data_IF_124728877063
#
_entry.id   IF_124728877063
#
_cell.length_a   1.000
_cell.length_b   1.000
_cell.length_c   1.000
_cell.angle_alpha   90.00
_cell.angle_beta   90.00
_cell.angle_gamma   90.00
#
_symmetry.space_group_name_H-M   'P 1'
#
loop_
_entity.id
_entity.type
_entity.pdbx_description
1 polymer ?
#
# COMPACT_ATOMS: atom_id res chain seq x y z
N UNK A 1 14.21 41.23 33.79
CA UNK A 1 13.50 41.37 32.56
C UNK A 1 14.49 41.20 31.38
N UNK A 2 15.39 39.89 30.70
CA UNK A 2 15.82 40.08 29.47
C UNK A 2 15.65 40.34 28.00
N UNK A 3 15.97 40.93 27.35
CA UNK A 3 15.55 41.19 26.10
C UNK A 3 15.68 40.14 25.34
N UNK A 4 14.58 39.94 24.40
CA UNK A 4 14.35 39.50 22.94
C UNK A 4 14.71 39.84 22.08
N UNK A 5 16.44 39.81 21.50
CA UNK A 5 16.65 40.27 20.27
C UNK A 5 17.36 39.14 19.23
N UNK A 6 17.55 37.79 19.82
CA UNK A 6 18.75 36.92 19.23
C UNK A 6 18.17 36.40 17.60
N UNK A 7 16.48 36.04 17.94
CA UNK A 7 15.73 35.21 16.85
C UNK A 7 15.51 35.86 15.50
N UNK A 8 15.57 37.26 15.56
CA UNK A 8 15.14 37.89 13.94
C UNK A 8 16.32 37.98 13.22
N UNK A 9 17.69 37.78 13.60
CA UNK A 9 18.94 37.56 12.49
C UNK A 9 19.41 36.18 12.07
N UNK A 10 18.84 35.24 12.52
CA UNK A 10 18.79 33.92 12.09
C UNK A 10 18.00 33.63 10.83
N UNK A 11 16.81 33.97 11.09
CA UNK A 11 15.51 33.91 9.83
C UNK A 11 15.90 34.55 9.00
N UNK A 12 16.73 36.21 8.89
CA UNK A 12 17.27 36.88 7.75
C UNK A 12 18.22 36.02 7.08
N UNK A 13 19.17 35.33 7.41
CA UNK A 13 20.60 34.68 7.01
C UNK A 13 19.55 33.33 6.06
N UNK A 14 18.35 32.53 6.80
CA UNK A 14 17.64 30.97 6.32
C UNK A 14 16.93 31.49 4.94
N UNK A 15 16.68 32.80 4.84
CA UNK A 15 15.51 33.34 3.78
C UNK A 15 16.17 33.96 2.83
N UNK A 16 17.82 34.60 2.90
CA UNK A 16 18.58 34.89 1.47
C UNK A 16 19.21 33.45 1.14
N UNK A 17 19.54 32.18 1.97
CA UNK A 17 20.17 31.52 1.08
C UNK A 17 19.07 30.33 0.39
N UNK A 18 17.81 30.59 0.92
CA UNK A 18 16.83 29.89 0.19
C UNK A 18 16.71 29.87 -1.09
N UNK A 19 16.38 31.60 -1.50
CA UNK A 19 16.27 32.50 -3.18
C UNK A 19 17.26 31.59 -3.98
N UNK A 20 18.14 31.87 -3.80
CA UNK A 20 19.43 31.26 -4.41
C UNK A 20 19.32 29.68 -4.94
N UNK A 21 18.66 28.83 -4.53
CA UNK A 21 18.30 27.11 -4.56
C UNK A 21 17.46 27.71 -5.88
N UNK A 22 16.33 28.09 -6.02
CA UNK A 22 15.43 27.97 -7.02
C UNK A 22 16.10 28.41 -8.49
N UNK A 23 17.38 29.02 -8.89
CA UNK A 23 18.00 29.07 -10.13
C UNK A 23 18.72 28.28 -10.25
N UNK A 24 19.16 26.76 -9.91
CA UNK A 24 20.41 26.02 -9.73
C UNK A 24 19.89 24.81 -10.59
N UNK A 25 21.08 24.51 -11.87
CA UNK A 25 20.61 22.81 -12.24
C UNK A 25 20.46 21.80 -11.47
N UNK A 26 19.87 20.96 -12.18
CA UNK A 26 19.79 19.76 -11.61
C UNK A 26 20.92 18.90 -10.70
N UNK A 27 22.28 19.14 -11.15
CA UNK A 27 23.46 18.98 -11.02
C UNK A 27 23.96 19.09 -9.58
N UNK A 28 23.72 20.74 -9.65
CA UNK A 28 24.11 21.41 -8.33
C UNK A 28 23.28 21.21 -7.01
N UNK A 29 22.21 21.08 -7.56
CA UNK A 29 20.80 20.43 -5.99
C UNK A 29 21.44 19.15 -5.55
N UNK A 30 22.03 18.07 -5.97
CA UNK A 30 22.37 16.86 -5.87
C UNK A 30 23.65 17.24 -4.77
N UNK A 31 24.31 18.33 -5.43
CA UNK A 31 25.42 18.92 -4.74
C UNK A 31 25.27 19.61 -3.42
N UNK A 32 24.19 20.36 -3.51
CA UNK A 32 23.96 21.27 -2.00
C UNK A 32 23.37 20.43 -1.64
N UNK A 33 22.67 19.32 -1.56
CA UNK A 33 22.11 18.38 -0.69
C UNK A 33 23.23 18.22 0.12
N UNK A 34 23.90 17.48 -0.27
CA UNK A 34 25.11 16.87 -0.04
C UNK A 34 26.10 18.01 0.98
N UNK A 35 26.05 19.11 1.02
CA UNK A 35 26.40 20.35 1.48
C UNK A 35 25.83 20.95 2.92
N UNK A 36 24.23 20.47 2.91
CA UNK A 36 23.43 20.77 4.52
C UNK A 36 24.33 20.50 5.66
N UNK A 37 24.27 20.97 6.67
CA UNK A 37 24.80 20.07 7.90
C UNK A 37 23.98 19.11 8.11
N UNK A 38 25.41 18.23 8.86
CA UNK A 38 24.86 16.89 9.09
C UNK A 38 23.89 16.90 10.64
N UNK A 39 23.51 17.71 11.20
CA UNK A 39 22.56 18.17 12.14
C UNK A 39 21.03 18.44 11.11
N UNK A 40 21.23 19.10 10.14
CA UNK A 40 19.87 19.10 9.66
C UNK A 40 19.05 17.57 8.78
N UNK A 41 20.26 17.10 8.35
CA UNK A 41 19.89 15.86 7.42
C UNK A 41 19.05 14.98 9.20
N UNK A 42 19.83 14.64 10.14
CA UNK A 42 19.94 13.70 11.19
C UNK A 42 18.48 14.48 12.08
N UNK A 43 18.05 15.78 11.56
CA UNK A 43 16.86 15.55 11.94
C UNK A 43 15.84 15.73 11.74
N UNK A 44 15.83 15.90 10.05
CA UNK A 44 14.72 15.47 9.17
C UNK A 44 14.64 13.59 9.09
N UNK A 45 15.59 13.11 9.21
CA UNK A 45 15.73 11.51 9.40
C UNK A 45 14.63 11.34 10.48
N UNK A 46 15.23 11.88 12.09
CA UNK A 46 14.26 11.63 12.85
C UNK A 46 12.89 11.83 13.14
N UNK A 47 12.63 12.86 12.44
CA UNK A 47 11.20 13.47 12.09
C UNK A 47 10.28 12.21 11.02
N UNK A 48 11.09 11.71 9.94
CA UNK A 48 10.71 10.13 9.85
C UNK A 48 9.93 9.86 10.39
N UNK A 49 11.02 8.86 10.43
CA UNK A 49 10.93 7.85 11.35
C UNK A 49 10.28 7.95 12.97
N UNK A 50 10.15 9.25 13.18
CA UNK A 50 9.20 9.27 14.57
C UNK A 50 7.28 9.06 13.98
N UNK A 51 7.20 9.44 12.45
CA UNK A 51 6.13 9.72 11.45
C UNK A 51 5.91 8.24 11.06
N UNK A 52 6.97 7.51 10.92
CA UNK A 52 6.45 5.69 10.45
C UNK A 52 6.06 5.09 11.46
N UNK A 53 6.69 5.27 12.89
CA UNK A 53 6.24 5.05 14.40
C UNK A 53 5.07 5.32 14.60
N UNK A 54 4.57 6.39 14.57
CA UNK A 54 3.39 7.01 15.17
C UNK A 54 2.47 5.93 13.92
N UNK A 55 2.71 5.99 12.45
CA UNK A 55 1.92 5.33 11.82
C UNK A 55 1.47 3.86 11.84
N UNK A 56 2.62 3.66 12.22
CA UNK A 56 2.62 1.86 12.64
C UNK A 56 1.99 1.65 14.29
N UNK A 57 2.20 2.48 15.26
CA UNK A 57 1.25 2.82 16.05
C UNK A 57 0.03 2.67 16.12
N UNK A 58 -0.77 3.41 15.37
CA UNK A 58 -2.35 3.68 14.71
C UNK A 58 -2.54 2.36 14.05
N UNK A 59 -1.59 2.00 12.92
CA UNK A 59 -1.74 0.50 12.52
C UNK A 59 -2.06 -0.45 13.54
N UNK A 60 -1.49 -0.97 14.59
CA UNK A 60 -1.40 -2.33 15.71
C UNK A 60 -2.70 -1.37 16.25
N UNK A 61 -3.12 -0.35 16.95
CA UNK A 61 -4.65 -0.40 17.68
C UNK A 61 -5.18 -0.62 16.96
N UNK A 62 -5.40 -0.14 15.00
CA UNK A 62 -6.68 -0.69 14.46
C UNK A 62 -6.53 -2.03 14.27
N UNK A 63 -5.72 -3.01 14.59
CA UNK A 63 -5.57 -4.20 14.25
C UNK A 63 -6.01 -4.70 15.84
N UNK A 64 -6.11 -4.42 16.78
CA UNK A 64 -6.64 -4.26 18.05
C UNK A 64 -8.31 -4.62 18.17
N UNK A 65 -8.42 -2.90 17.50
CA UNK A 65 -9.89 -2.68 17.84
C UNK A 65 -10.23 -3.84 16.64
N UNK A 66 -10.29 -4.56 15.48
CA UNK A 66 -10.73 -5.37 14.88
C UNK A 66 -10.87 -6.64 15.53
N UNK A 67 -9.52 -6.93 16.33
CA UNK A 67 -9.96 -8.47 17.29
C UNK A 67 -11.09 -8.06 18.34
N UNK A 68 -11.27 -7.10 18.42
CA UNK A 68 -12.49 -6.67 19.24
C UNK A 68 -13.94 -6.70 18.95
N UNK A 69 -13.83 -6.69 17.67
CA UNK A 69 -15.26 -6.13 16.45
C UNK A 69 -15.91 -4.73 16.63
N UNK A 70 -14.59 -4.13 16.89
CA UNK A 70 -15.11 -2.85 16.86
C UNK A 70 -14.40 -2.20 15.79
N UNK A 71 -15.57 -2.82 14.52
CA UNK A 71 -14.83 -2.14 12.96
C UNK A 71 -14.61 -0.66 12.63
N UNK A 72 -15.69 0.06 13.19
CA UNK A 72 -15.83 1.53 12.99
C UNK A 72 -14.65 2.48 13.59
N UNK A 73 -14.23 1.83 14.76
CA UNK A 73 -12.99 2.77 15.62
C UNK A 73 -11.68 1.79 14.79
N UNK A 74 -11.52 0.86 14.09
CA UNK A 74 -10.68 0.28 13.66
C UNK A 74 -10.43 0.90 12.13
N UNK A 75 -11.34 1.52 11.53
CA UNK A 75 -11.33 2.18 10.04
C UNK A 75 -10.78 3.38 10.78
N UNK A 76 -11.05 4.22 12.18
CA UNK A 76 -10.61 5.37 12.12
C UNK A 76 -9.39 5.30 12.32
N UNK A 77 -9.19 4.17 13.08
CA UNK A 77 -7.60 4.36 13.79
C UNK A 77 -6.48 3.93 11.97
N UNK A 78 -7.37 3.02 11.54
CA UNK A 78 -6.14 3.17 10.03
C UNK A 78 -5.91 4.29 9.22
N UNK A 79 -7.61 4.56 9.04
CA UNK A 79 -6.54 6.39 8.67
C UNK A 79 -6.31 7.09 9.37
N UNK A 80 -6.14 7.53 10.75
CA UNK A 80 -5.12 8.02 11.38
C UNK A 80 -3.78 7.50 11.05
N UNK A 81 -3.64 6.23 10.85
CA UNK A 81 -2.33 5.79 10.65
C UNK A 81 -1.57 6.24 8.80
N UNK A 82 -2.41 6.43 7.73
CA UNK A 82 -2.93 6.85 6.62
C UNK A 82 -2.53 8.15 6.60
N UNK A 83 -2.77 9.14 6.74
CA UNK A 83 -2.45 10.57 7.56
C UNK A 83 -1.14 10.88 8.04
N UNK A 84 -0.77 9.79 8.86
CA UNK A 84 0.92 10.38 8.96
C UNK A 84 1.25 9.51 8.06
N UNK A 85 1.23 9.32 7.26
CA UNK A 85 2.26 8.94 6.02
C UNK A 85 2.17 10.07 4.70
N UNK A 86 1.03 10.11 4.81
CA UNK A 86 0.69 11.43 3.48
C UNK A 86 1.32 12.20 3.38
N UNK A 87 2.00 12.49 4.38
CA UNK A 87 2.76 13.91 4.34
C UNK A 87 4.24 13.72 4.06
N UNK A 88 4.54 11.83 4.38
CA UNK A 88 5.75 11.60 3.33
C UNK A 88 5.60 10.68 2.09
N UNK A 89 4.82 10.85 1.72
CA UNK A 89 4.80 9.85 0.08
C UNK A 89 4.95 10.74 -1.09
N UNK A 90 6.02 10.74 -1.46
CA UNK A 90 6.99 11.06 -2.44
C UNK A 90 5.78 11.26 -3.92
N UNK A 91 5.04 11.23 -3.91
CA UNK A 91 3.67 10.55 -4.90
C UNK A 91 2.96 11.56 -4.93
N UNK A 92 2.94 12.15 -3.30
CA UNK A 92 1.35 13.14 -3.65
C UNK A 92 2.42 14.78 -3.66
N UNK A 93 1.82 15.41 -4.61
CA UNK A 93 1.91 16.90 -4.75
C UNK A 93 2.08 17.90 -3.14
N UNK A 94 3.41 18.41 -3.21
CA UNK A 94 3.07 19.27 -1.66
C UNK A 94 1.91 20.33 -1.30
N UNK A 95 1.11 19.60 -0.32
CA UNK A 95 -0.03 20.91 -0.83
C UNK A 95 0.33 22.39 -1.02
N UNK A 96 1.32 23.01 -0.70
CA UNK A 96 2.01 24.07 -1.06
C UNK A 96 3.29 24.07 -1.84
N UNK A 97 2.81 24.15 -3.40
CA UNK A 97 3.70 24.36 -4.30
C UNK A 97 4.97 25.41 -3.91
N UNK A 98 6.52 24.91 -3.79
CA UNK A 98 7.39 25.60 -3.30
C UNK A 98 7.51 25.97 -1.84
N UNK A 99 6.64 25.81 -1.02
CA UNK A 99 7.34 25.76 0.40
C UNK A 99 7.22 24.66 1.12
N UNK A 100 7.52 23.32 0.84
CA UNK A 100 7.60 22.14 1.13
C UNK A 100 8.92 22.06 1.63
N UNK A 101 9.32 21.47 2.85
CA UNK A 101 10.68 20.40 2.49
C UNK A 101 10.95 20.08 1.48
N UNK A 102 11.93 19.89 0.61
CA UNK A 102 12.46 19.35 -0.55
C UNK A 102 12.84 18.56 0.67
N UNK A 103 12.44 17.59 1.32
CA UNK A 103 12.86 16.91 2.43
C UNK A 103 14.27 15.80 1.92
N UNK A 104 15.01 15.22 2.21
CA UNK A 104 15.80 14.35 2.03
C UNK A 104 14.75 12.91 1.38
N UNK A 105 15.10 12.51 0.20
CA UNK A 105 14.60 11.75 -0.74
C UNK A 105 14.57 10.51 0.60
N UNK A 106 13.19 9.86 0.86
CA UNK A 106 13.48 8.93 1.92
C UNK A 106 13.93 8.03 1.36
N UNK A 107 15.19 7.23 2.52
CA UNK A 107 16.08 5.91 2.63
C UNK A 107 15.21 4.85 1.77
N UNK A 108 15.51 3.74 0.40
CA UNK A 108 14.65 3.19 -0.03
C UNK A 108 14.06 2.00 1.19
N UNK A 109 15.01 1.93 2.37
CA UNK A 109 14.29 1.22 3.32
C UNK A 109 12.75 2.17 4.09
N UNK A 110 13.35 3.52 4.32
CA UNK A 110 11.88 4.42 4.95
C UNK A 110 10.80 4.16 3.67
N UNK A 111 11.21 4.31 2.55
CA UNK A 111 10.22 4.48 1.16
C UNK A 111 9.35 2.63 1.46
N UNK A 112 10.10 1.42 1.37
CA UNK A 112 9.80 -0.16 1.77
C UNK A 112 8.67 0.12 2.74
N UNK A 113 9.17 0.42 3.97
CA UNK A 113 8.34 0.34 5.63
C UNK A 113 7.13 1.72 5.22
N UNK A 114 6.88 2.61 4.46
CA UNK A 114 5.65 3.64 4.37
C UNK A 114 5.08 2.54 3.46
N UNK A 115 5.48 2.13 2.13
CA UNK A 115 4.30 1.34 1.05
C UNK A 115 3.79 -0.38 1.93
N UNK A 116 4.64 -0.56 3.01
CA UNK A 116 4.20 -1.70 3.80
C UNK A 116 3.22 -1.19 4.68
N UNK A 117 3.34 -0.36 5.56
CA UNK A 117 2.70 0.15 6.32
C UNK A 117 0.62 0.49 5.84
N UNK A 118 1.34 1.13 4.20
CA UNK A 118 0.07 1.50 3.41
C UNK A 118 -0.49 0.75 3.04
N UNK A 119 -0.08 -0.31 2.58
CA UNK A 119 -0.65 -1.68 1.86
C UNK A 119 -1.49 -2.38 2.80
N UNK A 120 -0.96 -2.55 4.28
CA UNK A 120 -1.66 -3.04 5.37
C UNK A 120 -2.78 -2.50 6.29
N UNK A 121 -2.67 -1.00 5.90
CA UNK A 121 -3.51 -0.27 6.31
C UNK A 121 -4.65 -0.30 5.49
N UNK A 122 -4.16 -0.44 3.75
CA UNK A 122 -5.42 -0.76 2.85
C UNK A 122 -6.40 -2.16 2.73
N UNK A 123 -5.45 -3.24 3.11
CA UNK A 123 -5.96 -4.41 3.09
C UNK A 123 -6.52 -4.43 4.58
N UNK A 124 -6.35 -4.46 5.74
CA UNK A 124 -7.12 -3.79 6.93
C UNK A 124 -8.56 -3.04 7.09
N UNK A 125 -8.47 -2.11 5.95
CA UNK A 125 -9.64 -0.97 6.01
C UNK A 125 -11.05 -1.80 4.94
N UNK A 126 -10.48 -2.82 3.78
CA UNK A 126 -11.46 -3.73 3.07
C UNK A 126 -11.76 -4.98 3.75
N UNK A 127 -11.26 -5.15 4.91
CA UNK A 127 -11.57 -6.19 5.99
C UNK A 127 -12.76 -5.55 6.64
N UNK A 128 -12.51 -4.66 7.25
CA UNK A 128 -13.50 -3.84 8.02
C UNK A 128 -14.64 -3.18 7.52
N UNK A 129 -14.71 -3.15 6.45
CA UNK A 129 -15.72 -2.43 5.69
C UNK A 129 -16.53 -3.64 5.22
N UNK A 130 -15.67 -4.79 4.79
CA UNK A 130 -16.99 -6.22 4.67
C UNK A 130 -17.52 -6.88 5.96
N UNK A 131 -17.17 -6.18 7.17
CA UNK A 131 -17.83 -6.48 8.72
C UNK A 131 -18.95 -5.87 8.93
N UNK A 132 -18.98 -4.53 7.87
CA UNK A 132 -19.96 -3.57 9.00
C UNK A 132 -21.00 -3.19 7.82
N UNK A 133 -22.46 -3.14 8.16
CA UNK A 133 -23.28 -3.40 7.57
C UNK A 133 -24.38 -1.57 7.57
N UNK A 134 -24.59 -1.19 6.39
CA UNK A 134 -24.35 -1.67 5.50
C UNK A 134 -23.11 -1.72 4.17
N UNK A 135 -22.76 -3.15 4.16
CA UNK A 135 -21.24 -2.93 3.69
C UNK A 135 -21.44 -2.04 1.95
N UNK A 136 -20.31 -1.35 2.05
CA UNK A 136 -19.84 -0.07 0.92
C UNK A 136 -18.66 -1.33 0.22
N UNK A 137 -19.38 -1.70 -0.52
CA UNK A 137 -18.88 -2.38 -1.87
C UNK A 137 -17.54 -1.63 -3.21
N UNK A 138 -17.50 -0.75 -3.02
CA UNK A 138 -16.71 0.41 -3.71
C UNK A 138 -15.70 0.65 -3.00
N UNK A 139 -15.78 1.22 -1.79
CA UNK A 139 -14.40 1.12 -1.08
C UNK A 139 -13.95 -0.05 -0.81
N UNK A 140 -14.32 -0.82 -0.65
CA UNK A 140 -14.02 -1.94 -0.65
C UNK A 140 -12.85 -2.59 -2.00
N UNK A 141 -13.68 -2.38 -3.77
CA UNK A 141 -13.03 -2.48 -4.65
C UNK A 141 -12.05 -1.53 -4.40
N UNK A 142 -12.19 0.09 -4.37
CA UNK A 142 -10.85 0.74 -4.27
C UNK A 142 -9.31 0.32 -3.29
N UNK A 143 -9.63 0.10 -2.03
CA UNK A 143 -9.25 -0.42 -0.99
C UNK A 143 -8.13 -1.38 -1.69
N UNK A 144 -8.38 -2.45 -2.14
CA UNK A 144 -8.15 -3.90 -2.56
C UNK A 144 -7.02 -3.57 -3.76
N UNK A 145 -7.81 -2.40 -4.53
CA UNK A 145 -7.13 -2.40 -5.79
C UNK A 145 -5.80 -1.85 -5.50
N UNK A 146 -5.87 -0.77 -4.53
CA UNK A 146 -4.43 -0.19 -3.79
C UNK A 146 -3.53 -1.36 -3.39
N UNK A 147 -4.13 -2.37 -2.95
CA UNK A 147 -3.04 -3.37 -2.09
C UNK A 147 -2.43 -3.75 -3.57
N UNK A 148 -3.34 -4.44 -4.44
CA UNK A 148 -2.79 -4.82 -5.39
C UNK A 148 -1.70 -4.64 -6.43
N UNK A 149 -2.02 -3.11 -7.10
CA UNK A 149 -1.42 -2.18 -7.17
C UNK A 149 0.30 -2.32 -7.13
N UNK A 150 0.23 -2.68 -5.82
CA UNK A 150 2.17 -3.04 -5.16
C UNK A 150 2.35 -4.61 -4.66
N UNK A 151 1.18 -5.29 -4.25
CA UNK A 151 1.43 -6.84 -4.63
C UNK A 151 0.45 -7.19 -5.01
N UNK A 152 0.52 -7.47 -6.42
CA UNK A 152 -0.57 -8.24 -7.17
C UNK A 152 -1.13 -9.50 -7.01
N UNK A 153 0.02 -10.52 -6.27
CA UNK A 153 0.08 -11.36 -5.65
C UNK A 153 -0.62 -11.70 -4.23
N UNK A 154 -1.20 -10.75 -4.01
CA UNK A 154 -1.87 -10.55 -2.30
C UNK A 154 -2.97 -11.98 -2.43
N UNK A 155 -3.34 -13.14 -1.91
CA UNK A 155 -4.20 -13.54 -1.86
C UNK A 155 -5.65 -12.92 -1.18
N UNK A 156 -5.40 -12.30 -0.25
CA UNK A 156 -6.41 -11.28 0.42
C UNK A 156 -7.55 -10.68 -0.04
N UNK A 157 -6.26 -9.09 -0.96
CA UNK A 157 -6.55 -8.38 -1.53
C UNK A 157 -7.09 -8.75 -2.79
N UNK A 158 -6.84 -9.94 -3.67
CA UNK A 158 -7.53 -10.81 -4.83
C UNK A 158 -8.81 -11.10 -4.26
N UNK A 159 -9.09 -11.88 -2.89
CA UNK A 159 -10.47 -12.22 -2.74
C UNK A 159 -11.18 -11.42 -2.68
N UNK A 160 -10.53 -9.57 -1.37
CA UNK A 160 -11.41 -8.74 -1.40
C UNK A 160 -11.90 -8.19 -2.20
N UNK A 161 -11.20 -7.73 -3.42
CA UNK A 161 -11.74 -7.16 -5.00
C UNK A 161 -12.75 -8.26 -5.47
N UNK A 162 -12.92 -9.32 -5.70
CA UNK A 162 -13.50 -10.37 -6.37
C UNK A 162 -15.15 -10.14 -5.67
N UNK A 163 -14.78 -10.57 -4.00
CA UNK A 163 -15.89 -10.29 -3.08
C UNK A 163 -16.60 -8.64 -3.73
N UNK A 164 -16.51 -8.01 -3.64
CA UNK A 164 -16.08 -6.72 -4.33
C UNK A 164 -16.94 -6.32 -5.49
N UNK A 165 -16.55 -6.81 -6.59
CA UNK A 165 -17.03 -6.50 -8.08
C UNK A 165 -18.15 -7.57 -8.12
N UNK A 166 -18.28 -8.77 -7.35
CA UNK A 166 -19.25 -9.57 -7.69
C UNK A 166 -20.59 -8.87 -7.49
N UNK A 167 -20.91 -8.20 -5.81
CA UNK A 167 -21.75 -7.63 -5.33
C UNK A 167 -22.03 -6.35 -5.94
N UNK A 168 -20.94 -5.49 -6.61
CA UNK A 168 -21.04 -4.95 -7.94
C UNK A 168 -21.81 -4.94 -9.13
N UNK A 169 -21.83 -6.23 -9.16
CA UNK A 169 -22.60 -7.07 -10.42
C UNK A 169 -21.60 -7.23 -11.80
N UNK A 170 -20.23 -7.27 -11.18
CA UNK A 170 -19.28 -6.99 -12.70
C UNK A 170 -18.69 -8.79 -12.36
N UNK A 171 -19.36 -9.48 -13.21
CA UNK A 171 -18.95 -11.02 -12.68
C UNK A 171 -17.89 -11.19 -13.42
N UNK A 172 -17.23 -10.33 -14.46
CA UNK A 172 -16.17 -11.05 -15.57
C UNK A 172 -15.02 -10.71 -14.37
N UNK A 173 -14.67 -9.17 -13.76
CA UNK A 173 -13.52 -9.13 -13.03
C UNK A 173 -13.82 -9.79 -11.87
N UNK A 174 -15.11 -9.97 -11.45
CA UNK A 174 -15.02 -11.41 -9.94
C UNK A 174 -14.89 -12.41 -10.43
N UNK A 175 -14.94 -12.91 -10.63
CA UNK A 175 -14.24 -14.07 -11.49
C UNK A 175 -12.90 -14.07 -12.14
N UNK A 176 -12.34 -13.26 -12.49
CA UNK A 176 -10.83 -13.33 -12.21
C UNK A 176 -9.85 -12.87 -11.49
N UNK A 177 -10.66 -12.48 -10.47
CA UNK A 177 -9.43 -12.07 -8.84
C UNK A 177 -10.45 -13.16 -7.97
N UNK A 178 -11.74 -13.63 -8.31
CA UNK A 178 -11.33 -15.23 -7.35
C UNK A 178 -10.85 -16.18 -7.70
N UNK A 179 -10.93 -16.65 -8.94
CA UNK A 179 -9.77 -17.71 -9.65
C UNK A 179 -8.70 -17.25 -9.36
N UNK A 180 -8.05 -16.23 -9.56
CA UNK A 180 -6.82 -16.00 -9.13
C UNK A 180 -6.08 -16.11 -7.10
N UNK A 181 -7.27 -15.58 -6.65
CA UNK A 181 -7.11 -15.55 -5.02
C UNK A 181 -7.04 -17.09 -4.89
N UNK A 182 -8.08 -18.19 -5.53
CA UNK A 182 -7.66 -19.71 -4.98
C UNK A 182 -6.51 -20.42 -5.77
N UNK A 183 -5.60 -20.02 -6.87
CA UNK A 183 -4.66 -20.48 -7.08
C UNK A 183 -3.45 -19.77 -6.39
N UNK A 184 -3.53 -19.15 -5.93
CA UNK A 184 -2.52 -18.07 -4.31
C UNK A 184 -2.36 -18.85 -3.49
N UNK A 185 -3.70 -19.66 -2.81
CA UNK A 185 -4.01 -20.13 -1.87
C UNK A 185 -2.90 -21.34 -1.72
N UNK A 186 -2.11 -21.17 -0.48
CA UNK A 186 -1.43 -22.55 -0.04
C UNK A 186 -2.33 -23.25 0.62
N UNK A 187 -2.75 -24.47 0.41
CA UNK A 187 -3.83 -25.71 0.81
C UNK A 187 -4.72 -25.64 2.15
N UNK A 188 -3.99 -24.90 2.94
CA UNK A 188 -4.05 -24.90 4.51
C UNK A 188 -5.21 -23.98 4.85
N UNK A 189 -4.70 -22.85 3.99
CA UNK A 189 -5.59 -21.49 4.86
C UNK A 189 -7.00 -21.50 4.49
N UNK A 190 -7.65 -22.07 5.35
CA UNK A 190 -9.28 -21.55 5.05
C UNK A 190 -9.72 -20.21 5.27
N UNK A 191 -9.33 -19.33 4.18
CA UNK A 191 -9.30 -18.04 4.41
C UNK A 191 -10.78 -17.33 4.78
N UNK A 192 -10.45 -17.28 6.36
CA UNK A 192 -11.31 -16.74 7.90
C UNK A 192 -12.71 -16.73 6.73
N UNK A 193 -13.36 -17.52 7.70
CA UNK A 193 -14.72 -17.48 7.78
C UNK A 193 -15.36 -16.73 8.74
N UNK A 194 -15.63 -15.45 8.05
CA UNK A 194 -16.35 -14.30 8.29
C UNK A 194 -17.81 -14.15 7.50
N UNK A 195 -19.05 -14.61 7.99
CA UNK A 195 -20.27 -14.81 7.42
C UNK A 195 -20.74 -14.29 6.21
N UNK A 196 -19.91 -13.25 5.74
CA UNK A 196 -20.22 -12.70 4.06
C UNK A 196 -18.67 -13.27 3.19
N UNK A 197 -18.17 -14.03 3.50
CA UNK A 197 -16.86 -14.44 2.61
C UNK A 197 -17.36 -15.94 2.55
N UNK A 198 -17.80 -16.70 3.50
CA UNK A 198 -18.23 -17.95 2.71
C UNK A 198 -19.61 -18.22 2.24
N UNK A 199 -20.10 -17.11 1.77
CA UNK A 199 -21.36 -16.91 1.09
C UNK A 199 -20.94 -16.99 -0.69
N UNK A 200 -19.93 -16.07 -0.97
CA UNK A 200 -19.47 -16.05 -2.32
C UNK A 200 -18.67 -17.22 -3.00
N UNK A 201 -17.95 -17.99 -1.94
CA UNK A 201 -17.47 -19.45 -2.48
C UNK A 201 -18.11 -20.53 -2.38
N UNK A 202 -19.67 -20.62 -1.95
CA UNK A 202 -20.54 -21.24 -1.64
C UNK A 202 -21.59 -20.98 -3.41
N UNK A 203 -21.43 -19.79 -3.33
CA UNK A 203 -22.59 -19.45 -4.72
C UNK A 203 -22.27 -20.53 -5.99
N UNK A 204 -23.45 -21.08 -6.37
CA UNK A 204 -23.20 -22.32 -7.98
C UNK A 204 -22.06 -21.74 -8.85
N UNK A 205 -22.48 -20.39 -9.24
CA UNK A 205 -21.66 -19.86 -10.19
C UNK A 205 -20.46 -19.75 -9.79
N UNK A 206 -19.67 -19.18 -8.97
CA UNK A 206 -18.61 -19.08 -8.19
C UNK A 206 -18.36 -20.87 -7.83
N UNK A 207 -18.79 -22.01 -7.88
CA UNK A 207 -18.16 -23.44 -7.73
C UNK A 207 -18.08 -23.09 -9.02
N UNK A 208 -18.80 -22.94 -10.19
CA UNK A 208 -18.70 -23.62 -11.62
C UNK A 208 -17.66 -22.98 -12.08
N UNK A 209 -17.05 -21.91 -11.88
CA UNK A 209 -15.71 -20.99 -12.26
C UNK A 209 -14.64 -21.87 -11.80
N UNK A 210 -14.02 -22.50 -11.24
CA UNK A 210 -13.06 -23.57 -10.36
C UNK A 210 -13.10 -24.81 -11.11
N UNK A 211 -14.57 -24.94 -11.90
CA UNK A 211 -14.44 -25.94 -12.28
C UNK A 211 -13.94 -26.21 -13.76
N UNK A 212 -14.34 -25.02 -14.76
CA UNK A 212 -14.03 -24.88 -15.82
C UNK A 212 -12.86 -24.72 -16.04
N UNK A 213 -11.75 -23.92 -15.25
CA UNK A 213 -10.34 -23.98 -15.14
C UNK A 213 -9.30 -24.79 -15.28
N UNK A 214 -10.13 -26.21 -14.58
CA UNK A 214 -9.35 -26.83 -14.87
C UNK A 214 -9.04 -27.92 -15.91
N UNK A 215 -10.09 -27.38 -16.99
CA UNK A 215 -9.98 -27.89 -18.39
C UNK A 215 -9.54 -26.72 -19.17
N UNK A 216 -8.99 -25.37 -18.70
CA UNK A 216 -8.48 -24.74 -19.67
C UNK A 216 -6.54 -24.29 -19.54
N UNK A 217 -6.39 -25.56 -18.49
CA UNK A 217 -5.16 -25.38 -18.38
C UNK A 217 -4.50 -26.74 -18.01
N UNK A 218 -4.43 -27.92 -18.85
CA UNK A 218 -3.96 -28.68 -18.77
C UNK A 218 -2.39 -28.19 -18.69
N UNK A 219 -1.93 -28.64 -17.19
CA UNK A 219 0.12 -28.24 -16.95
C UNK A 219 0.35 -28.30 -18.78
N UNK A 220 0.85 -27.63 -18.98
CA UNK A 220 1.73 -27.58 -20.40
C UNK A 220 2.94 -28.58 -19.69
N UNK A 221 3.15 -29.69 -20.65
CA UNK A 221 4.42 -30.19 -20.53
C UNK A 221 4.52 -29.89 -21.93
N UNK A 222 5.74 -29.45 -21.55
CA UNK A 222 6.97 -29.10 -22.68
C UNK A 222 7.45 -30.23 -23.37
N UNK A 223 6.28 -30.26 -24.51
CA UNK A 223 6.21 -31.20 -26.11
C UNK A 223 7.71 -30.49 -26.55
N UNK A 224 9.24 -30.95 -25.87
CA UNK A 224 10.33 -30.37 -27.08
C UNK A 224 10.06 -31.51 -28.02
N UNK A 225 10.57 -31.27 -29.17
CA UNK A 225 10.32 -32.11 -30.50
C UNK A 225 11.26 -33.45 -30.19
N UNK A 226 11.34 -34.22 -30.05
CA UNK A 226 12.65 -35.31 -30.18
C UNK A 226 13.39 -35.16 -31.31
N UNK A 227 14.71 -34.39 -31.12
CA UNK A 227 15.57 -34.93 -32.45
C UNK A 227 16.02 -36.17 -32.66
N UNK A 228 15.57 -36.75 -34.06
CA UNK A 228 15.71 -37.96 -34.05
C UNK A 228 17.32 -38.25 -34.21
N UNK A 229 17.52 -39.55 -33.65
CA UNK A 229 18.95 -40.18 -33.33
C UNK A 229 19.77 -39.70 -35.05
N UNK A 230 20.65 -38.88 -35.20
CA UNK A 230 21.65 -39.05 -36.30
C UNK A 230 22.30 -40.29 -36.77
N UNK A 231 21.81 -40.93 -37.91
CA UNK A 231 22.24 -42.06 -38.24
C UNK A 231 23.68 -41.86 -38.63
N UNK A 232 24.52 -42.99 -38.10
CA UNK A 232 25.83 -43.02 -38.14
C UNK A 232 26.30 -43.80 -38.92
N UNK A 233 27.34 -43.84 -40.37
CA UNK A 233 27.70 -44.84 -41.53
C UNK A 233 26.66 -45.01 -42.46
#
# INVERSE_FOLDING_TARGET
MPRRTSGRRVISCLLKSAIKISNLTPISRASFALSLPNSARVMGDRVMEKRLQEAQLYKEKGNQRYREGKYRDAVSRYHRALLQLRGLDPSLPSPIPNLGPQGPALTPEQENTLHTIQTDCYNNLAACLLQMEPVNYERVKEYSQKVLERQPDNAKALYRAGVAFFHLQDYDQARHYLVAAVSRQPKDLRMTKNGSTSAVFSHPEVQSWSASDRLLHPPLRCQCPEVPPANTV
#
